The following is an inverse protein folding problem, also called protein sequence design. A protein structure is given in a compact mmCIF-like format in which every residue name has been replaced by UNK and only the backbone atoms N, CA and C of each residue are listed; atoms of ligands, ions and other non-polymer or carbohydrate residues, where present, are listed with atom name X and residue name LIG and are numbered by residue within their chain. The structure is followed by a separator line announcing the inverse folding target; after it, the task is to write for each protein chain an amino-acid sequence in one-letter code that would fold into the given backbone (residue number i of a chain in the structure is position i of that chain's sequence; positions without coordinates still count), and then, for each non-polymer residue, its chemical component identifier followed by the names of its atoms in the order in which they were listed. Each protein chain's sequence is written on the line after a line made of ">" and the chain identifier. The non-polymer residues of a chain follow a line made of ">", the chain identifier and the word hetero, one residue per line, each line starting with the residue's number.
data_IF_331561345155
#
_entry.id   IF_331561345155
#
_cell.length_a   1.000
_cell.length_b   1.000
_cell.length_c   1.000
_cell.angle_alpha   90.00
_cell.angle_beta   90.00
_cell.angle_gamma   90.00
#
_symmetry.space_group_name_H-M   'P 1'
#
loop_
_entity.id
_entity.type
_entity.pdbx_description
1 polymer ?
#
# COMPACT_ATOMS: atom_id res chain seq x y z
N UNK A 1 42.95 -22.13 8.17
CA UNK A 1 43.30 -21.75 6.97
C UNK A 1 42.04 -22.44 6.06
N UNK A 2 40.60 -21.38 5.85
CA UNK A 2 39.93 -21.93 5.13
C UNK A 2 40.29 -21.89 3.63
N UNK A 3 40.20 -23.18 3.15
CA UNK A 3 40.51 -23.59 1.18
C UNK A 3 39.44 -22.81 0.74
N UNK A 4 39.44 -21.79 0.07
CA UNK A 4 38.59 -21.04 -0.50
C UNK A 4 38.24 -22.03 -1.53
N UNK A 5 37.37 -23.02 -1.38
CA UNK A 5 37.10 -24.02 -3.27
C UNK A 5 37.03 -23.18 -3.84
N UNK A 6 37.37 -23.23 -4.96
CA UNK A 6 37.20 -22.66 -6.42
C UNK A 6 36.62 -23.12 -7.15
N UNK A 7 34.87 -23.68 -7.20
CA UNK A 7 34.33 -24.71 -7.89
C UNK A 7 35.35 -24.41 -9.44
N UNK A 8 34.98 -25.43 -10.18
CA UNK A 8 35.34 -25.58 -11.43
C UNK A 8 34.31 -24.42 -12.71
N UNK A 9 34.94 -24.16 -13.68
CA UNK A 9 34.69 -22.99 -14.40
C UNK A 9 32.77 -24.33 -15.88
N UNK A 10 31.63 -23.39 -15.29
CA UNK A 10 30.34 -24.13 -15.57
C UNK A 10 30.21 -24.89 -14.36
N UNK A 11 30.62 -25.34 -13.32
CA UNK A 11 30.01 -25.66 -11.83
C UNK A 11 29.34 -24.56 -11.24
N UNK A 12 27.78 -25.22 -11.11
CA UNK A 12 26.93 -24.59 -10.16
C UNK A 12 26.82 -25.84 -9.00
N UNK A 13 26.96 -25.33 -7.84
CA UNK A 13 26.81 -26.14 -6.50
C UNK A 13 24.87 -26.74 -6.70
N UNK A 14 24.97 -28.33 -6.76
CA UNK A 14 23.45 -28.54 -6.64
C UNK A 14 22.94 -27.76 -5.58
N UNK A 15 21.75 -27.21 -6.04
CA UNK A 15 20.68 -26.41 -4.83
C UNK A 15 20.76 -24.72 -5.57
N UNK A 16 21.77 -23.97 -5.95
CA UNK A 16 22.12 -23.15 -6.35
C UNK A 16 21.17 -22.36 -7.56
N UNK A 17 20.75 -23.49 -8.14
CA UNK A 17 19.04 -23.32 -8.99
C UNK A 17 18.04 -23.19 -8.25
N UNK A 18 18.25 -23.55 -7.03
CA UNK A 18 16.81 -23.75 -5.88
C UNK A 18 16.26 -22.47 -5.05
N UNK A 19 17.95 -21.67 -4.89
CA UNK A 19 18.20 -20.36 -3.85
C UNK A 19 17.12 -19.29 -4.42
N UNK A 20 17.83 -19.28 -5.91
CA UNK A 20 17.10 -17.59 -6.40
C UNK A 20 15.22 -18.51 -6.58
N UNK A 21 15.03 -19.51 -6.77
CA UNK A 21 13.58 -19.14 -6.72
C UNK A 21 12.79 -18.82 -5.81
N UNK A 22 13.51 -19.07 -4.31
CA UNK A 22 12.76 -18.99 -3.00
C UNK A 22 12.46 -17.32 -2.74
N UNK A 23 13.17 -16.84 -3.15
CA UNK A 23 13.51 -14.58 -3.40
C UNK A 23 12.29 -14.58 -4.32
N UNK A 24 11.88 -15.29 -5.45
CA UNK A 24 11.85 -14.59 -6.18
C UNK A 24 9.99 -14.88 -6.04
N UNK A 25 9.45 -15.99 -6.05
CA UNK A 25 7.92 -16.64 -5.51
C UNK A 25 7.42 -15.55 -3.84
N UNK A 26 8.85 -15.62 -2.66
CA UNK A 26 7.96 -14.71 -1.78
C UNK A 26 7.86 -13.06 -1.79
N UNK A 27 8.62 -12.70 -3.27
CA UNK A 27 8.45 -11.45 -3.54
C UNK A 27 6.90 -10.97 -4.40
N UNK A 28 6.78 -12.06 -5.06
CA UNK A 28 5.50 -11.93 -5.89
C UNK A 28 4.35 -12.05 -5.25
N UNK A 29 4.25 -13.11 -4.26
CA UNK A 29 3.09 -12.75 -3.20
C UNK A 29 2.97 -11.68 -2.44
N UNK A 30 3.98 -11.31 -1.75
CA UNK A 30 4.05 -10.17 -1.05
C UNK A 30 3.61 -9.08 -2.20
N UNK A 31 4.05 -8.79 -3.03
CA UNK A 31 3.68 -7.51 -3.98
C UNK A 31 2.08 -7.82 -4.43
N UNK A 32 1.43 -9.52 -4.60
CA UNK A 32 -0.38 -9.36 -4.61
C UNK A 32 -0.67 -8.54 -3.67
N UNK A 33 -0.15 -9.97 -2.39
CA UNK A 33 -0.59 -8.96 -1.08
C UNK A 33 -0.39 -7.62 -0.89
N UNK A 34 -0.24 -7.02 -0.96
CA UNK A 34 0.46 -5.26 -1.02
C UNK A 34 -0.84 -4.91 -1.70
N UNK A 35 -0.52 -5.30 -3.45
CA UNK A 35 -1.23 -4.81 -3.92
C UNK A 35 -2.88 -4.63 -4.16
N UNK A 36 -3.40 -5.78 -3.23
CA UNK A 36 -4.67 -6.05 -3.15
C UNK A 36 -5.02 -5.59 -1.19
N UNK A 37 -4.57 -5.41 -0.26
CA UNK A 37 -4.76 -5.23 0.82
C UNK A 37 -4.61 -3.86 0.99
N UNK A 38 -3.43 -3.00 -0.06
CA UNK A 38 -3.82 -1.34 0.09
C UNK A 38 -5.06 -0.43 0.04
N UNK A 39 -5.44 -1.01 -1.27
CA UNK A 39 -7.04 -0.71 -1.33
C UNK A 39 -8.42 -0.37 -0.41
N UNK A 40 -7.76 -1.65 -0.16
CA UNK A 40 -9.37 -1.93 1.04
C UNK A 40 -8.83 -1.36 2.10
N UNK A 41 -7.59 -1.07 2.64
CA UNK A 41 -6.88 -0.56 4.01
C UNK A 41 -7.21 1.00 3.72
N UNK A 42 -6.86 1.51 1.94
CA UNK A 42 -7.18 3.24 1.75
C UNK A 42 -8.74 3.15 1.95
N UNK A 43 -9.96 2.63 1.12
CA UNK A 43 -10.72 2.77 1.45
C UNK A 43 -11.78 2.71 2.49
N UNK A 44 -11.47 1.87 3.75
CA UNK A 44 -11.83 1.81 4.97
C UNK A 44 -11.68 2.96 5.97
N UNK A 45 -10.01 3.27 5.61
CA UNK A 45 -9.73 4.56 6.29
C UNK A 45 -10.48 6.43 5.79
N UNK A 46 -10.56 5.97 4.40
CA UNK A 46 -11.17 7.18 3.59
C UNK A 46 -12.52 7.38 4.08
N UNK A 47 -13.25 6.44 4.10
CA UNK A 47 -14.86 5.69 4.38
C UNK A 47 -15.15 6.07 6.40
N UNK A 48 -14.07 5.86 6.95
CA UNK A 48 -14.01 5.99 8.21
C UNK A 48 -13.68 7.95 8.13
N UNK A 49 -12.59 8.08 7.75
CA UNK A 49 -12.58 9.66 7.96
C UNK A 49 -13.86 10.55 7.47
N UNK A 50 -14.04 10.21 6.51
CA UNK A 50 -15.65 10.99 6.08
C UNK A 50 -16.77 10.90 6.85
N UNK A 51 -17.29 9.80 7.24
CA UNK A 51 -18.09 9.82 8.45
C UNK A 51 -17.35 10.42 9.85
N UNK A 52 -16.19 10.85 9.94
CA UNK A 52 -16.12 11.59 11.01
C UNK A 52 -15.61 13.03 10.81
N UNK A 53 -15.89 13.12 9.72
CA UNK A 53 -16.17 14.74 9.39
C UNK A 53 -17.48 14.97 8.74
N UNK A 54 -18.76 14.38 8.98
CA UNK A 54 -20.08 14.34 8.95
C UNK A 54 -20.61 14.24 10.18
N UNK A 55 -20.23 13.17 11.37
CA UNK A 55 -20.89 13.80 12.65
C UNK A 55 -20.27 15.06 13.78
N UNK A 56 -18.81 15.28 13.12
CA UNK A 56 -18.01 16.75 13.71
C UNK A 56 -19.13 17.77 13.34
N UNK A 57 -19.46 17.79 12.30
CA UNK A 57 -20.24 19.11 11.67
C UNK A 57 -21.75 18.68 11.65
N UNK A 58 -22.36 17.76 12.08
CA UNK A 58 -23.96 17.89 12.09
C UNK A 58 -24.27 17.54 13.58
N UNK A 59 -23.19 17.40 14.31
CA UNK A 59 -22.99 17.24 15.99
C UNK A 59 -24.05 15.80 16.59
N UNK A 60 -23.81 14.84 15.58
CA UNK A 60 -24.33 13.84 15.90
C UNK A 60 -23.77 12.67 16.03
N UNK A 61 -23.10 12.46 17.32
CA UNK A 61 -22.11 11.34 17.35
C UNK A 61 -23.09 9.90 17.38
N UNK A 62 -23.93 9.68 16.43
CA UNK A 62 -24.37 8.34 16.62
C UNK A 62 -23.74 6.64 16.39
N UNK A 63 -22.65 7.20 15.27
CA UNK A 63 -21.68 6.51 14.63
C UNK A 63 -20.06 6.27 14.94
N UNK A 64 -20.25 7.27 15.47
CA UNK A 64 -18.60 7.23 16.39
C UNK A 64 -17.79 6.33 16.35
N UNK A 65 -18.61 4.99 16.83
CA UNK A 65 -17.74 3.75 17.17
C UNK A 65 -17.63 2.91 15.55
N UNK A 66 -18.37 2.85 14.45
CA UNK A 66 -18.38 2.45 13.60
C UNK A 66 -17.17 3.69 12.54
N UNK A 67 -17.10 4.78 12.81
CA UNK A 67 -16.33 5.01 11.50
C UNK A 67 -14.87 5.19 12.58
N UNK A 68 -14.79 4.77 13.96
CA UNK A 68 -13.58 4.91 14.35
C UNK A 68 -13.12 3.16 14.20
N UNK A 69 -13.40 2.30 14.20
CA UNK A 69 -13.24 0.58 13.87
C UNK A 69 -13.38 0.93 11.95
N UNK A 70 -13.77 1.52 11.08
CA UNK A 70 -13.32 1.37 10.02
C UNK A 70 -12.06 2.40 9.90
N UNK A 71 -11.41 3.45 10.45
CA UNK A 71 -9.94 4.02 10.80
C UNK A 71 -9.30 3.21 10.81
N UNK A 72 -9.30 3.05 12.27
CA UNK A 72 -8.04 1.75 12.99
C UNK A 72 -7.58 0.75 12.41
N UNK A 73 -9.28 -0.14 11.32
CA UNK A 73 -8.94 -1.23 10.54
C UNK A 73 -8.30 -0.93 9.33
N UNK A 74 -9.03 -0.07 8.41
CA UNK A 74 -7.93 0.78 7.41
C UNK A 74 -6.31 1.04 8.02
N UNK A 75 -5.94 1.63 9.16
CA UNK A 75 -4.65 1.87 9.46
C UNK A 75 -3.66 0.71 10.08
N UNK A 76 -4.61 -0.63 10.25
CA UNK A 76 -3.78 -1.73 10.47
C UNK A 76 -3.62 -2.48 9.53
N UNK A 77 -4.50 -2.56 8.48
CA UNK A 77 -4.02 -2.92 7.22
C UNK A 77 -3.17 -2.39 6.59
N UNK A 78 -2.61 -0.87 6.77
CA UNK A 78 -1.52 -0.39 6.07
C UNK A 78 -0.52 -0.70 6.91
N UNK A 79 -0.48 -0.71 7.85
CA UNK A 79 0.05 -1.27 8.59
C UNK A 79 1.04 -2.34 8.59
N UNK A 80 -0.08 -3.67 8.19
CA UNK A 80 0.48 -4.49 7.60
C UNK A 80 1.18 -4.59 6.20
N UNK A 81 1.00 -3.98 5.70
CA UNK A 81 1.35 -3.76 3.99
C UNK A 81 3.13 -2.75 4.15
N UNK A 82 2.72 -2.08 5.22
CA UNK A 82 4.49 -1.85 5.64
C UNK A 82 5.00 -2.65 5.88
N UNK A 83 4.55 -3.77 6.92
CA UNK A 83 5.28 -4.48 7.85
C UNK A 83 5.79 -5.14 6.57
N UNK A 84 4.96 -5.61 5.71
CA UNK A 84 5.12 -6.46 4.51
C UNK A 84 6.70 -6.85 3.62
N UNK A 85 7.22 -5.07 4.21
CA UNK A 85 8.26 -4.69 3.24
C UNK A 85 9.83 -5.25 3.85
N UNK A 86 9.60 -5.84 5.33
CA UNK A 86 10.55 -6.64 5.63
C UNK A 86 10.85 -7.99 5.05
N UNK A 87 9.62 -8.32 4.55
CA UNK A 87 9.83 -10.22 3.79
C UNK A 87 9.89 -9.57 2.26
N UNK A 88 9.66 -8.52 1.43
CA UNK A 88 9.28 -8.01 0.45
C UNK A 88 9.01 -6.61 0.18
N UNK A 89 10.45 -6.13 0.21
CA UNK A 89 10.54 -4.31 0.51
C UNK A 89 9.79 -4.24 -1.20
N UNK A 90 9.94 -4.91 -1.92
CA UNK A 90 9.57 -4.49 -3.80
C UNK A 90 8.40 -4.02 -3.80
N UNK A 91 7.59 -5.57 -3.24
CA UNK A 91 6.05 -5.59 -3.29
C UNK A 91 5.78 -4.00 -2.31
N UNK A 92 5.97 -3.77 -1.30
CA UNK A 92 5.53 -2.66 -0.43
C UNK A 92 5.87 -1.17 -1.41
N UNK A 93 6.73 -1.38 -1.91
CA UNK A 93 7.34 0.14 -2.91
C UNK A 93 6.78 0.12 -4.15
N UNK A 94 5.90 -0.93 -4.79
CA UNK A 94 4.67 -0.92 -6.01
C UNK A 94 3.54 -0.96 -5.17
N UNK A 95 3.39 -1.45 -3.99
CA UNK A 95 1.63 -0.64 -3.52
C UNK A 95 1.55 0.62 -3.11
N UNK A 96 2.92 1.22 -2.81
CA UNK A 96 3.15 2.27 -2.46
C UNK A 96 2.89 3.21 -3.57
N UNK A 97 3.45 2.93 -5.04
CA UNK A 97 3.65 3.34 -5.98
C UNK A 97 2.09 3.47 -6.86
N UNK A 98 1.60 2.58 -6.46
CA UNK A 98 0.37 1.94 -7.47
C UNK A 98 -0.91 2.90 -6.81
N UNK A 99 -1.28 2.83 -4.99
CA UNK A 99 -2.02 3.10 -4.52
C UNK A 99 -2.15 4.32 -3.95
N UNK A 100 -0.70 5.06 -3.78
CA UNK A 100 -0.06 6.41 -3.08
C UNK A 100 0.35 7.24 -3.81
N UNK A 101 1.70 6.99 -4.48
CA UNK A 101 2.34 8.11 -4.97
C UNK A 101 1.54 8.47 -6.68
N UNK A 102 1.49 7.65 -7.28
CA UNK A 102 0.31 8.09 -8.62
C UNK A 102 -0.56 8.48 -8.56
N UNK A 103 -1.89 7.98 -7.80
CA UNK A 103 -3.40 8.95 -7.64
C UNK A 103 -2.95 10.28 -7.12
N UNK A 104 -1.75 10.09 -6.19
CA UNK A 104 -1.57 11.44 -5.34
C UNK A 104 -0.99 12.57 -6.35
N UNK A 105 0.12 12.16 -7.47
CA UNK A 105 0.25 12.86 -8.29
C UNK A 105 0.01 13.42 -9.19
N UNK A 106 -1.48 12.15 -10.13
CA UNK A 106 -2.21 12.66 -10.91
C UNK A 106 -3.37 13.35 -10.41
N UNK A 107 -3.60 13.69 -9.22
CA UNK A 107 -4.47 14.65 -8.47
C UNK A 107 -3.79 16.14 -8.36
N UNK A 108 -2.07 16.22 -8.67
CA UNK A 108 -1.67 17.26 -8.62
C UNK A 108 -2.18 17.81 -9.90
N UNK A 109 -1.33 16.60 -10.74
CA UNK A 109 -1.42 17.34 -12.19
C UNK A 109 -2.80 17.41 -12.90
N UNK A 110 -3.66 17.02 -12.83
CA UNK A 110 -4.55 16.45 -13.58
C UNK A 110 -5.97 16.47 -12.68
N UNK A 111 -6.20 17.15 -11.87
CA UNK A 111 -7.49 16.80 -11.18
C UNK A 111 -8.67 16.70 -11.35
N UNK A 112 -8.84 17.20 -12.36
CA UNK A 112 -10.65 17.32 -13.08
C UNK A 112 -10.71 15.31 -13.72
N UNK A 113 -9.34 15.03 -14.17
CA UNK A 113 -9.40 13.64 -14.81
C UNK A 113 -9.45 12.53 -13.65
N UNK A 114 -8.46 12.62 -12.81
CA UNK A 114 -8.56 12.37 -11.08
C UNK A 114 -9.92 12.14 -10.61
N UNK A 115 -11.01 13.14 -10.48
CA UNK A 115 -12.25 13.23 -10.26
C UNK A 115 -12.93 12.08 -11.24
N UNK A 116 -13.31 12.17 -12.31
CA UNK A 116 -13.69 11.33 -13.40
C UNK A 116 -13.28 9.81 -13.13
N UNK A 117 -11.82 10.11 -13.06
CA UNK A 117 -11.30 8.59 -13.18
C UNK A 117 -12.31 7.85 -11.61
N UNK A 118 -12.03 8.59 -10.67
CA UNK A 118 -12.93 7.77 -9.17
C UNK A 118 -14.03 7.82 -9.36
N UNK A 119 -14.84 8.51 -10.36
CA UNK A 119 -16.27 8.30 -10.32
C UNK A 119 -16.73 6.99 -11.35
N UNK A 120 -16.09 7.29 -12.35
CA UNK A 120 -16.07 6.05 -12.98
C UNK A 120 -15.63 4.63 -12.81
N UNK A 121 -15.33 4.23 -11.16
CA UNK A 121 -14.93 3.18 -10.49
C UNK A 121 -16.49 2.32 -10.49
N UNK A 122 -16.35 1.32 -11.16
CA UNK A 122 -17.74 0.31 -10.47
C UNK A 122 -17.97 -0.31 -9.91
N UNK A 123 -19.57 -0.49 -9.41
CA UNK A 123 -19.55 -0.93 -8.16
C UNK A 123 -19.71 -0.36 -6.42
N UNK A 124 -18.57 1.02 -6.82
CA UNK A 124 -18.88 1.65 -5.49
C UNK A 124 -19.85 2.89 -4.87
N UNK A 125 -20.47 2.66 -4.13
CA UNK A 125 -21.36 3.67 -3.38
C UNK A 125 -20.88 5.25 -3.72
N UNK A 126 -21.88 5.89 -3.80
CA UNK A 126 -21.47 7.32 -3.78
C UNK A 126 -20.51 8.03 -2.87
N UNK A 127 -21.03 7.92 -1.80
CA UNK A 127 -20.44 8.01 -0.06
C UNK A 127 -19.16 7.60 -0.04
N UNK A 128 -18.76 6.09 -1.02
CA UNK A 128 -17.63 5.90 -1.32
C UNK A 128 -16.48 6.22 -2.31
N UNK A 129 -17.02 7.09 -3.39
CA UNK A 129 -16.24 7.97 -4.08
C UNK A 129 -16.10 9.26 -3.79
N UNK A 130 -17.02 9.57 -2.59
CA UNK A 130 -16.94 11.01 -1.84
C UNK A 130 -15.68 10.78 -0.61
N UNK A 131 -15.37 9.98 -0.45
CA UNK A 131 -14.34 9.48 0.78
C UNK A 131 -13.34 9.40 0.04
N UNK A 132 -12.86 8.30 -0.98
CA UNK A 132 -11.64 8.41 -1.88
C UNK A 132 -11.40 9.83 -2.59
N UNK A 133 -12.01 11.01 -3.18
CA UNK A 133 -12.09 11.86 -3.83
C UNK A 133 -11.43 12.87 -2.63
N UNK A 134 -12.26 12.72 -1.25
CA UNK A 134 -11.77 13.65 0.04
C UNK A 134 -10.41 12.81 0.33
N UNK A 135 -10.27 11.75 0.01
CA UNK A 135 -8.57 10.94 0.66
C UNK A 135 -7.89 11.70 -0.17
N UNK A 136 -8.05 11.75 -1.44
CA UNK A 136 -6.87 11.82 -2.18
C UNK A 136 -6.99 13.55 -2.66
N UNK A 137 -7.63 14.30 -2.65
CA UNK A 137 -7.91 15.51 -2.21
C UNK A 137 -7.09 16.19 -1.13
N UNK A 138 -6.73 15.62 0.07
CA UNK A 138 -6.21 16.31 0.93
C UNK A 138 -4.86 15.56 1.65
N UNK A 139 -4.62 15.03 0.11
CA UNK A 139 -3.40 14.55 0.13
C UNK A 139 -2.51 13.36 0.50
N UNK A 140 -4.20 12.65 1.29
CA UNK A 140 -3.43 11.39 2.19
C UNK A 140 -2.83 10.15 0.86
N UNK A 141 -3.18 9.98 0.08
CA UNK A 141 -2.78 9.05 -0.79
C UNK A 141 -1.34 9.21 -0.93
N UNK A 142 -0.60 10.53 -1.43
CA UNK A 142 0.61 11.27 -1.49
C UNK A 142 1.71 10.65 -0.18
N UNK A 143 0.83 11.07 1.12
CA UNK A 143 1.78 10.84 2.17
C UNK A 143 1.61 9.31 2.45
N UNK A 144 0.47 8.46 2.46
CA UNK A 144 0.52 7.02 2.61
C UNK A 144 1.53 6.43 1.40
N UNK A 145 1.58 6.97 0.24
CA UNK A 145 2.27 6.45 -0.74
C UNK A 145 3.96 6.21 -0.49
N UNK A 146 4.73 7.80 -0.01
CA UNK A 146 5.54 7.49 0.36
C UNK A 146 5.83 6.85 1.51
N UNK A 147 4.89 6.59 2.59
CA UNK A 147 5.60 6.05 3.47
C UNK A 147 5.47 4.42 3.28
N UNK A 148 4.75 3.75 2.33
CA UNK A 148 4.80 2.74 1.83
C UNK A 148 6.53 2.37 1.17
N UNK A 149 6.32 3.59 0.15
CA UNK A 149 7.93 3.44 -0.63
C UNK A 149 8.93 3.47 0.23
N UNK A 150 9.08 4.43 1.40
CA UNK A 150 10.04 4.96 2.44
C UNK A 150 9.66 3.31 3.10
N UNK A 151 9.22 2.73 3.36
CA UNK A 151 9.15 1.50 5.03
C UNK A 151 9.86 0.62 3.44
N UNK A 152 9.68 0.55 2.44
CA UNK A 152 10.00 -0.59 1.17
C UNK A 152 11.87 -0.38 1.26
N UNK A 153 12.42 1.06 0.88
CA UNK A 153 13.77 1.84 0.99
C UNK A 153 14.36 1.41 2.45
N UNK A 154 13.69 1.09 3.05
CA UNK A 154 14.43 1.62 4.81
C UNK A 154 14.46 -0.48 4.81
N UNK A 155 13.34 -1.01 4.32
CA UNK A 155 13.99 -2.33 4.94
C UNK A 155 14.71 -3.44 3.35
N UNK A 156 15.01 -2.66 2.67
CA UNK A 156 15.99 -2.59 1.43
C UNK A 156 17.53 -2.44 1.88
N UNK A 157 17.77 -1.70 2.46
CA UNK A 157 18.74 -0.73 2.92
C UNK A 157 19.42 -1.57 4.63
N UNK A 158 18.25 -1.84 5.11
CA UNK A 158 18.78 -2.36 6.24
C UNK A 158 19.37 -3.80 6.03
N UNK A 159 19.33 -4.50 4.71
CA UNK A 159 19.72 -6.13 4.23
C UNK A 159 21.23 -6.16 3.97
N UNK A 160 21.72 -4.77 3.45
CA UNK A 160 22.86 -4.50 3.17
C UNK A 160 24.26 -4.37 4.38
#
# INVERSE_FOLDING_TARGET
>A
MSSNYQPPAGWSPPGTQFQTRSGFGRTLIGSVVGLVVTPIGIGLAAHGALDTRQWVLLGTAADRWGSNFQIIGGAVLLFLVAALAAFSPVGTVIAGLVWGLIPGLLQILFPEDTYRQIENLPELSDDFHLALHNWVLNGFALITGLFLIGAGIAATLRRK
#
